data_IF_283419107049
#
_entry.id   IF_283419107049
#
_cell.length_a   1.000
_cell.length_b   1.000
_cell.length_c   1.000
_cell.angle_alpha   90.00
_cell.angle_beta   90.00
_cell.angle_gamma   90.00
#
_symmetry.space_group_name_H-M   'P 1'
#
loop_
_entity.id
_entity.type
_entity.pdbx_description
1 polymer ?
#
# COMPACT_ATOMS: atom_id res chain seq x y z
N UNK A 1 -19.07 8.52 3.40
CA UNK A 1 -18.04 8.18 4.02
C UNK A 1 -17.71 7.86 2.75
N UNK A 2 -16.57 9.17 2.35
CA UNK A 2 -15.59 9.09 0.89
C UNK A 2 -14.58 7.74 1.46
N UNK A 3 -14.46 6.49 0.39
CA UNK A 3 -13.49 6.06 0.47
C UNK A 3 -12.12 6.50 -0.19
N UNK A 4 -10.99 6.61 0.34
CA UNK A 4 -9.97 7.32 -0.27
C UNK A 4 -9.01 6.44 -1.03
N UNK A 5 -8.47 6.52 -1.64
CA UNK A 5 -7.19 5.76 -2.06
C UNK A 5 -6.04 6.60 -2.82
N UNK A 6 -4.85 6.00 -2.06
CA UNK A 6 -3.85 6.55 -2.91
C UNK A 6 -2.77 5.56 -3.65
N UNK A 7 -2.38 6.42 -4.87
CA UNK A 7 -1.46 5.75 -5.89
C UNK A 7 -0.17 6.29 -6.06
N UNK A 8 0.62 5.09 -6.09
CA UNK A 8 2.08 5.69 -6.38
C UNK A 8 2.71 5.15 -6.98
N UNK A 9 3.58 5.39 -8.52
CA UNK A 9 4.32 4.85 -9.32
C UNK A 9 5.59 5.04 -9.18
N UNK A 10 6.90 4.22 -8.84
CA UNK A 10 8.31 4.76 -8.54
C UNK A 10 8.72 4.11 -9.31
N UNK A 11 10.39 4.57 -10.19
CA UNK A 11 11.47 4.51 -10.84
C UNK A 11 12.22 2.97 -9.87
N UNK A 12 12.24 3.36 -8.91
CA UNK A 12 13.33 1.96 -8.05
C UNK A 12 12.10 0.87 -7.30
N UNK A 13 12.50 0.07 -7.45
CA UNK A 13 11.68 -1.15 -6.62
C UNK A 13 12.32 -0.97 -5.26
N UNK A 14 13.35 -0.66 -4.73
CA UNK A 14 13.68 -0.66 -3.51
C UNK A 14 13.04 0.45 -3.01
N UNK A 15 13.37 2.08 -3.43
CA UNK A 15 11.81 2.42 -2.80
C UNK A 15 10.60 2.56 -2.89
N UNK A 16 10.50 1.55 -3.29
CA UNK A 16 8.84 0.89 -3.51
C UNK A 16 8.40 0.29 -2.41
N UNK A 17 9.62 -0.77 -2.06
CA UNK A 17 9.70 -1.63 -0.97
C UNK A 17 9.85 -0.62 0.78
N UNK A 18 10.51 0.20 1.12
CA UNK A 18 11.08 1.21 2.02
C UNK A 18 9.08 2.25 2.00
N UNK A 19 8.80 2.38 0.69
CA UNK A 19 7.59 3.34 0.69
C UNK A 19 6.74 2.24 1.47
N UNK A 20 6.58 1.34 1.17
CA UNK A 20 5.11 0.53 1.25
C UNK A 20 4.92 0.28 2.91
N UNK A 21 6.70 0.07 3.53
CA UNK A 21 6.77 -0.32 5.04
C UNK A 21 6.74 0.69 5.69
N UNK A 22 6.90 2.36 4.92
CA UNK A 22 6.65 3.34 5.60
C UNK A 22 5.51 3.71 5.78
N UNK A 23 4.62 2.81 4.72
CA UNK A 23 3.15 3.78 5.01
C UNK A 23 2.55 3.04 5.73
N UNK A 24 2.59 1.60 5.82
CA UNK A 24 2.13 0.51 7.16
C UNK A 24 2.37 1.22 8.19
N UNK A 25 3.92 1.65 8.62
CA UNK A 25 3.99 2.31 9.96
C UNK A 25 3.80 3.83 9.97
N UNK A 26 3.74 4.26 9.28
CA UNK A 26 2.89 5.68 9.19
C UNK A 26 1.34 6.21 9.64
N UNK A 27 0.70 5.00 8.94
CA UNK A 27 -0.83 4.99 9.04
C UNK A 27 -1.48 3.78 9.16
N UNK A 28 -2.79 4.19 9.24
CA UNK A 28 -3.25 2.67 9.47
C UNK A 28 -4.00 3.04 8.32
N UNK A 29 -3.75 1.96 7.60
CA UNK A 29 -3.69 1.62 5.78
C UNK A 29 -3.41 0.25 5.09
N UNK A 30 -4.49 0.04 3.96
CA UNK A 30 -3.75 -1.02 4.16
C UNK A 30 -3.75 -1.38 2.19
N UNK A 31 -3.01 -1.70 2.07
CA UNK A 31 -2.06 -1.78 0.77
C UNK A 31 -3.22 -2.92 -0.21
N UNK A 32 -3.40 -2.42 -1.29
CA UNK A 32 -4.26 -3.44 -2.15
C UNK A 32 -3.23 -4.21 -3.11
N UNK A 33 -2.59 -3.51 -3.74
CA UNK A 33 -1.39 -3.74 -4.56
C UNK A 33 -0.48 -3.22 -4.44
N UNK A 34 1.28 -4.23 -4.20
CA UNK A 34 2.13 -3.90 -4.15
C UNK A 34 3.21 -4.53 -5.06
N UNK A 35 3.79 -4.46 -6.19
CA UNK A 35 4.14 -5.06 -7.03
C UNK A 35 5.17 -4.35 -8.22
N UNK A 36 6.04 -4.90 -8.69
CA UNK A 36 6.88 -4.41 -9.64
C UNK A 36 5.82 -4.43 -11.33
N UNK A 37 6.34 -3.39 -11.95
CA UNK A 37 5.29 -3.33 -13.65
C UNK A 37 6.04 -3.82 -14.22
N UNK A 38 7.48 -3.13 -14.61
CA UNK A 38 8.35 -3.83 -15.57
C UNK A 38 9.92 -3.07 -15.28
N UNK A 39 11.17 -3.35 -15.48
CA UNK A 39 12.18 -3.25 -15.14
C UNK A 39 12.48 -1.50 -14.22
N UNK A 40 13.06 -1.80 -12.98
CA UNK A 40 12.83 -0.47 -12.14
C UNK A 40 11.95 -0.01 -11.71
N UNK A 41 10.26 -0.19 -12.61
CA UNK A 41 9.32 0.81 -11.81
C UNK A 41 8.44 -0.41 -10.91
N UNK A 42 8.26 0.23 -9.59
CA UNK A 42 7.02 0.14 -8.74
C UNK A 42 5.65 0.51 -8.55
N UNK A 43 4.82 -0.53 -8.05
CA UNK A 43 3.35 0.55 -8.22
C UNK A 43 2.72 0.02 -6.86
N UNK A 44 2.19 1.17 -6.38
CA UNK A 44 2.03 0.83 -4.96
C UNK A 44 0.51 1.45 -4.93
N UNK A 45 -0.73 0.67 -4.25
CA UNK A 45 -1.56 1.33 -3.88
C UNK A 45 -1.86 0.78 -2.91
N UNK A 46 -2.74 1.83 -1.84
CA UNK A 46 -3.28 2.09 -0.65
C UNK A 46 -4.78 2.59 -0.29
N UNK A 47 -5.47 2.69 0.65
CA UNK A 47 -6.53 2.79 1.18
C UNK A 47 -6.38 3.03 2.77
N UNK A 48 -7.44 3.80 3.82
CA UNK A 48 -7.40 3.91 4.54
C UNK A 48 -7.84 1.89 5.23
N UNK A 49 -7.18 1.99 6.47
CA UNK A 49 -7.47 0.60 7.20
C UNK A 49 -8.60 0.33 7.77
N UNK A 50 -9.51 -0.47 7.57
CA UNK A 50 -10.76 -0.70 7.95
C UNK A 50 -9.99 -1.85 8.81
N UNK A 51 -10.69 -1.97 9.87
CA UNK A 51 -10.53 -3.27 10.95
C UNK A 51 -11.37 -4.34 10.84
N UNK A 52 -10.84 -5.36 9.88
CA UNK A 52 -11.39 -6.38 9.73
C UNK A 52 -10.54 -7.44 10.74
N UNK A 53 -10.67 -8.30 11.53
CA UNK A 53 -12.20 -8.47 12.14
C UNK A 53 -11.03 -9.05 13.53
N UNK A 54 -12.00 -9.93 14.66
CA UNK A 54 -12.09 -11.12 14.67
C UNK A 54 -13.75 -11.64 15.02
N UNK A 55 -14.57 -11.85 13.74
CA UNK A 55 -14.95 -12.99 14.06
C UNK A 55 -15.24 -14.38 13.35
N UNK A 56 -14.79 -15.34 14.15
CA UNK A 56 -14.73 -15.95 15.61
C UNK A 56 -15.89 -17.21 15.33
N UNK A 57 -14.79 -17.99 15.00
CA UNK A 57 -15.46 -19.65 14.55
C UNK A 57 -15.76 -19.50 12.57
#
# INVERSE_FOLDING_TARGET
MSQAIGILELTSIAKGMELGDAMLKSANVNLLVSKTICPGKFFIDARRGYRRYPAGY
#
